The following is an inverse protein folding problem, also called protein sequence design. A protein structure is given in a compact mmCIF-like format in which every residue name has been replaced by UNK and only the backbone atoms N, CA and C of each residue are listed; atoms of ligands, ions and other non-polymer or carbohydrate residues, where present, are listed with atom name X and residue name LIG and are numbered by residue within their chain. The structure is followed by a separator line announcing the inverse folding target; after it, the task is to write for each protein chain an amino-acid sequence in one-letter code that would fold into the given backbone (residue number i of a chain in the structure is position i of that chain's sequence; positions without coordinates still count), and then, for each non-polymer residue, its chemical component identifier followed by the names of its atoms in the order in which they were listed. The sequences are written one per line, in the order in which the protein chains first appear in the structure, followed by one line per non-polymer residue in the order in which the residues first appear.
data_IF_035260981770
#
_entry.id   IF_035260981770
#
_cell.length_a   1.000
_cell.length_b   1.000
_cell.length_c   1.000
_cell.angle_alpha   90.00
_cell.angle_beta   90.00
_cell.angle_gamma   90.00
#
_symmetry.space_group_name_H-M   'P 1'
#
loop_
_entity.id
_entity.type
_entity.pdbx_description
1 polymer ?
#
# COMPACT_ATOMS: atom_id res chain seq x y z
N UNK A 1 -73.74 27.21 1.96
CA UNK A 1 -72.93 26.85 0.95
C UNK A 1 -71.53 26.51 2.05
N UNK A 2 -71.62 25.91 2.98
CA UNK A 2 -70.31 24.34 2.90
C UNK A 2 -69.56 24.37 2.57
N UNK A 3 -68.96 24.13 2.80
CA UNK A 3 -67.91 23.02 3.62
C UNK A 3 -66.91 23.58 4.62
N UNK A 4 -66.68 22.48 5.34
CA UNK A 4 -65.48 22.56 6.33
C UNK A 4 -64.79 21.26 6.34
N UNK A 5 -63.70 21.13 6.81
CA UNK A 5 -62.86 19.54 7.16
C UNK A 5 -61.74 21.10 7.82
N UNK A 6 -61.44 20.51 9.01
CA UNK A 6 -60.89 19.89 10.04
C UNK A 6 -60.12 19.16 9.99
N UNK A 7 -59.14 18.93 10.07
CA UNK A 7 -58.37 17.81 11.38
C UNK A 7 -57.03 17.94 12.12
N UNK A 8 -56.76 18.12 13.36
CA UNK A 8 -56.11 17.93 13.95
C UNK A 8 -54.29 17.72 13.60
N UNK A 9 -53.30 18.49 14.51
CA UNK A 9 -53.17 18.26 15.75
C UNK A 9 -51.84 17.26 16.12
N UNK A 10 -51.14 16.94 16.24
CA UNK A 10 -50.11 16.37 17.34
C UNK A 10 -48.55 17.22 17.39
N UNK A 11 -48.75 17.77 18.50
CA UNK A 11 -47.73 18.49 19.45
C UNK A 11 -47.12 16.89 20.48
N UNK A 12 -45.92 16.32 20.09
CA UNK A 12 -44.89 15.85 21.01
C UNK A 12 -43.16 16.38 20.35
N UNK A 13 -42.61 17.26 20.94
CA UNK A 13 -41.89 16.66 22.01
C UNK A 13 -40.61 16.79 22.05
N UNK A 14 -39.70 17.07 22.95
CA UNK A 14 -38.38 16.89 23.23
C UNK A 14 -37.18 17.21 22.00
N UNK A 15 -36.53 18.17 22.39
CA UNK A 15 -35.49 18.83 21.62
C UNK A 15 -34.62 17.85 22.17
N UNK A 16 -33.19 17.87 21.90
CA UNK A 16 -32.18 17.63 22.10
C UNK A 16 -30.41 18.16 21.30
N UNK A 17 -30.26 19.02 21.39
CA UNK A 17 -29.21 19.63 20.96
C UNK A 17 -27.96 18.70 21.24
N UNK A 18 -27.45 18.60 20.01
CA UNK A 18 -25.63 17.48 20.22
C UNK A 18 -25.34 18.54 19.33
N UNK A 19 -24.13 19.48 20.49
CA UNK A 19 -23.21 20.13 20.04
C UNK A 19 -22.04 19.70 19.51
N UNK A 20 -21.23 19.99 18.87
CA UNK A 20 -20.16 19.56 18.70
C UNK A 20 -18.63 19.53 19.58
N UNK A 21 -18.33 18.46 20.14
CA UNK A 21 -17.42 19.09 21.13
C UNK A 21 -16.13 18.83 20.52
N UNK A 22 -15.50 20.25 20.95
CA UNK A 22 -14.52 20.64 20.23
C UNK A 22 -13.18 20.38 21.71
N UNK A 23 -12.47 19.48 21.69
CA UNK A 23 -11.58 19.08 22.69
C UNK A 23 -10.28 19.66 22.64
N UNK A 24 -10.04 21.34 23.02
CA UNK A 24 -8.75 21.81 23.32
C UNK A 24 -8.19 21.45 24.40
N UNK A 25 -6.90 20.64 23.98
CA UNK A 25 -5.94 20.66 24.92
C UNK A 25 -4.57 21.18 25.37
N UNK A 26 -4.75 21.62 26.39
CA UNK A 26 -3.81 22.65 26.96
C UNK A 26 -2.91 22.22 27.85
N UNK A 27 -1.34 22.15 27.41
CA UNK A 27 -0.50 21.66 27.76
C UNK A 27 -0.08 21.86 29.03
N UNK A 28 0.30 20.69 29.98
CA UNK A 28 1.46 21.01 30.71
C UNK A 28 2.68 19.80 31.02
N UNK A 29 4.37 20.93 31.28
CA UNK A 29 5.47 20.28 31.22
C UNK A 29 5.40 20.23 33.13
N UNK A 30 6.14 18.77 33.01
CA UNK A 30 7.08 18.71 34.12
C UNK A 30 7.95 17.92 33.93
N UNK A 31 9.31 18.61 33.58
CA UNK A 31 10.72 18.73 34.51
C UNK A 31 11.35 17.31 35.42
N UNK A 32 12.80 17.16 34.80
CA UNK A 32 13.24 15.82 34.93
C UNK A 32 14.14 15.77 37.01
N UNK A 33 14.86 14.79 36.48
CA UNK A 33 15.68 13.79 36.50
C UNK A 33 16.24 13.66 37.99
N UNK A 34 17.39 12.01 38.13
CA UNK A 34 18.22 11.62 37.22
C UNK A 34 18.73 10.28 37.95
N UNK A 35 19.25 9.62 36.76
CA UNK A 35 20.75 8.75 36.76
C UNK A 35 20.64 7.41 37.41
N UNK A 36 21.16 6.42 37.13
CA UNK A 36 22.72 5.95 37.63
C UNK A 36 23.36 5.00 36.54
N UNK A 37 24.44 5.00 36.38
CA UNK A 37 25.57 4.71 35.44
C UNK A 37 26.18 3.82 36.03
N UNK A 38 26.99 2.87 35.18
CA UNK A 38 27.93 1.54 35.85
C UNK A 38 27.74 0.42 34.64
N UNK A 39 28.86 0.28 34.20
CA UNK A 39 30.53 0.30 34.41
C UNK A 39 30.94 -0.45 33.00
N UNK A 40 32.10 0.31 32.29
CA UNK A 40 32.80 0.02 31.54
C UNK A 40 33.82 -0.96 31.78
N UNK A 41 34.05 -1.61 30.49
CA UNK A 41 35.73 -2.09 30.32
C UNK A 41 35.73 -3.99 30.53
N UNK A 42 36.53 -4.10 30.08
CA UNK A 42 36.62 -4.72 28.67
C UNK A 42 37.55 -6.27 28.66
N UNK A 43 37.84 -7.52 28.02
CA UNK A 43 38.13 -8.67 27.72
C UNK A 43 39.69 -8.35 28.14
N UNK A 44 40.31 -9.82 28.18
CA UNK A 44 40.96 -10.53 27.01
C UNK A 44 40.39 -12.00 27.75
N UNK A 45 41.11 -13.64 27.02
CA UNK A 45 42.14 -13.87 26.12
C UNK A 45 41.61 -15.48 25.87
N UNK A 46 42.21 -15.58 24.22
CA UNK A 46 41.75 -16.71 23.99
C UNK A 46 43.46 -17.19 24.39
N UNK A 47 43.81 -18.53 24.33
CA UNK A 47 44.32 -19.45 23.24
C UNK A 47 44.07 -21.08 23.12
N UNK A 48 44.74 -21.63 22.71
CA UNK A 48 45.49 -23.09 22.76
C UNK A 48 44.17 -24.24 21.93
N UNK A 49 44.08 -24.40 20.78
CA UNK A 49 44.23 -25.53 19.56
C UNK A 49 44.51 -26.89 20.61
N UNK A 50 43.66 -27.85 20.32
CA UNK A 50 44.13 -29.33 20.26
C UNK A 50 43.81 -30.29 19.14
N UNK A 51 44.15 -30.49 18.36
CA UNK A 51 44.73 -31.90 17.95
C UNK A 51 44.24 -33.25 18.12
N UNK A 52 43.91 -34.03 17.40
CA UNK A 52 43.52 -35.42 17.29
C UNK A 52 44.26 -35.89 15.83
N UNK A 53 44.06 -36.79 15.41
CA UNK A 53 45.49 -37.70 14.69
C UNK A 53 45.57 -37.97 13.60
N UNK A 54 46.90 -38.02 12.95
CA UNK A 54 47.05 -38.27 11.71
C UNK A 54 46.66 -39.75 11.22
N UNK A 55 46.31 -40.19 10.06
CA UNK A 55 45.84 -41.84 9.83
C UNK A 55 45.70 -41.58 8.36
N UNK A 56 47.25 -42.02 7.95
CA UNK A 56 47.89 -42.21 6.52
C UNK A 56 46.51 -42.44 5.47
N UNK A 57 46.08 -42.16 4.18
CA UNK A 57 45.35 -42.39 3.35
C UNK A 57 45.95 -41.58 2.04
N UNK A 58 46.93 -42.35 1.20
CA UNK A 58 47.10 -41.68 -0.25
C UNK A 58 45.59 -40.99 -1.11
N UNK A 59 46.60 -39.52 -0.90
CA UNK A 59 45.88 -38.35 -1.65
C UNK A 59 45.73 -39.11 -3.02
N UNK A 60 45.05 -39.52 -3.46
CA UNK A 60 44.20 -39.91 -4.93
C UNK A 60 43.47 -38.69 -5.16
N UNK A 61 44.11 -37.83 -5.88
CA UNK A 61 43.46 -36.15 -6.83
C UNK A 61 42.46 -37.35 -7.60
N UNK A 62 41.37 -36.65 -7.31
CA UNK A 62 40.08 -37.38 -8.26
C UNK A 62 40.20 -36.84 -9.12
N UNK A 63 40.61 -37.32 -10.05
CA UNK A 63 40.27 -36.80 -11.80
C UNK A 63 39.71 -35.83 -11.72
N UNK A 64 39.63 -34.64 -12.89
CA UNK A 64 38.32 -33.99 -12.82
C UNK A 64 37.35 -34.20 -13.71
N UNK A 65 36.25 -34.48 -13.25
CA UNK A 65 35.29 -35.14 -14.12
C UNK A 65 35.40 -34.02 -15.28
N UNK A 66 35.18 -34.24 -16.29
CA UNK A 66 34.89 -33.92 -17.80
C UNK A 66 33.82 -33.30 -17.22
N UNK A 67 33.59 -32.18 -17.68
CA UNK A 67 32.68 -31.33 -16.85
C UNK A 67 31.26 -31.57 -17.60
N UNK A 68 30.54 -31.29 -16.42
CA UNK A 68 29.22 -30.70 -16.29
C UNK A 68 28.64 -29.46 -16.40
N UNK A 69 29.63 -28.71 -16.52
CA UNK A 69 29.31 -27.00 -16.62
C UNK A 69 29.85 -27.17 -18.47
N UNK A 70 30.62 -27.94 -19.50
CA UNK A 70 30.68 -28.27 -20.44
C UNK A 70 29.34 -28.70 -21.05
N UNK A 71 28.40 -29.55 -20.29
CA UNK A 71 27.36 -30.22 -21.29
C UNK A 71 26.10 -29.57 -20.99
N UNK A 72 26.13 -28.44 -19.67
CA UNK A 72 25.16 -27.67 -19.43
C UNK A 72 25.58 -26.77 -20.44
N UNK A 73 26.41 -25.99 -20.69
CA UNK A 73 26.73 -25.05 -21.61
C UNK A 73 26.59 -25.59 -23.45
N UNK A 74 26.52 -26.88 -23.36
CA UNK A 74 26.30 -27.58 -24.59
C UNK A 74 24.73 -27.67 -24.92
N UNK A 75 24.21 -27.82 -23.85
CA UNK A 75 22.62 -28.15 -23.93
C UNK A 75 22.49 -26.03 -23.77
N UNK A 76 22.53 -25.65 -23.08
CA UNK A 76 22.17 -24.31 -23.40
C UNK A 76 22.75 -23.45 -24.97
N UNK A 77 23.51 -23.77 -25.21
CA UNK A 77 24.02 -23.28 -26.62
C UNK A 77 23.71 -24.00 -27.88
N UNK A 78 22.94 -25.11 -27.80
CA UNK A 78 22.07 -25.84 -28.59
C UNK A 78 20.75 -25.63 -29.23
N UNK A 79 19.91 -24.97 -27.51
CA UNK A 79 18.61 -24.22 -27.34
C UNK A 79 19.35 -22.66 -27.78
N UNK A 80 20.38 -22.26 -28.46
CA UNK A 80 20.54 -20.82 -29.11
C UNK A 80 21.31 -20.89 -30.44
N UNK A 81 20.76 -22.30 -30.95
CA UNK A 81 20.78 -22.56 -32.47
C UNK A 81 19.49 -21.33 -33.52
N UNK A 82 19.95 -20.32 -34.01
CA UNK A 82 18.68 -19.54 -34.84
C UNK A 82 18.13 -20.72 -35.51
N UNK A 83 16.74 -21.43 -34.79
CA UNK A 83 15.91 -21.57 -35.66
C UNK A 83 15.23 -20.59 -36.51
N UNK A 84 15.34 -20.89 -37.96
CA UNK A 84 15.00 -20.19 -38.74
C UNK A 84 13.42 -19.46 -38.18
N UNK A 85 13.77 -18.21 -37.87
CA UNK A 85 12.60 -17.63 -37.73
C UNK A 85 11.40 -17.64 -39.10
N UNK A 86 10.51 -18.25 -38.79
CA UNK A 86 8.96 -18.95 -39.06
C UNK A 86 8.17 -17.35 -38.70
N UNK A 87 7.48 -16.51 -39.78
CA UNK A 87 7.44 -15.05 -39.21
C UNK A 87 6.39 -15.86 -38.10
N UNK A 88 6.38 -14.89 -36.89
CA UNK A 88 5.10 -14.68 -36.26
C UNK A 88 3.66 -14.61 -36.92
N UNK A 89 3.29 -15.23 -36.65
CA UNK A 89 1.46 -15.03 -37.52
C UNK A 89 1.10 -13.56 -36.95
N UNK A 90 1.09 -12.76 -37.80
CA UNK A 90 1.43 -11.50 -37.48
C UNK A 90 -0.36 -11.23 -37.17
N UNK A 91 -0.68 -10.64 -35.54
CA UNK A 91 -2.49 -10.72 -35.22
C UNK A 91 -2.30 -9.87 -35.87
N UNK A 92 -3.38 -10.09 -36.63
CA UNK A 92 -4.31 -8.97 -37.69
C UNK A 92 -5.06 -7.92 -36.78
N UNK A 93 -4.42 -6.71 -37.04
CA UNK A 93 -4.92 -5.57 -37.04
C UNK A 93 -3.67 -5.12 -35.26
N UNK A 94 -3.04 -5.78 -34.98
CA UNK A 94 -2.16 -5.20 -33.78
C UNK A 94 -1.29 -4.42 -35.03
N UNK A 95 -1.18 -2.84 -34.30
CA UNK A 95 -0.07 -2.33 -34.94
C UNK A 95 1.43 -2.39 -34.72
N UNK A 96 2.92 -2.47 -35.22
CA UNK A 96 4.19 -3.01 -34.84
C UNK A 96 4.15 -2.10 -33.99
N UNK A 97 3.86 -1.15 -34.10
CA UNK A 97 4.24 -0.31 -33.14
C UNK A 97 3.20 0.77 -32.16
N UNK A 98 3.41 0.93 -30.96
CA UNK A 98 2.75 1.68 -30.45
C UNK A 98 3.67 3.40 -29.92
N UNK A 99 3.10 4.44 -29.88
CA UNK A 99 4.12 5.43 -29.71
C UNK A 99 4.40 6.27 -28.14
N UNK A 100 5.43 5.34 -27.89
CA UNK A 100 5.10 4.82 -26.09
C UNK A 100 6.33 5.28 -25.32
N UNK A 101 6.72 5.74 -24.17
CA UNK A 101 7.80 5.73 -23.50
C UNK A 101 7.71 5.03 -21.80
N UNK A 102 8.70 4.51 -21.40
CA UNK A 102 9.02 4.54 -20.58
C UNK A 102 8.81 5.72 -18.99
N UNK A 103 8.24 6.24 -18.28
CA UNK A 103 7.94 7.20 -17.46
C UNK A 103 9.76 7.26 -16.79
N UNK A 104 10.49 8.62 -16.72
CA UNK A 104 11.47 8.55 -16.06
C UNK A 104 11.22 7.92 -14.65
N UNK A 105 10.57 8.73 -14.21
CA UNK A 105 10.11 8.59 -12.53
C UNK A 105 8.69 8.12 -12.22
N UNK A 106 7.98 7.24 -11.82
CA UNK A 106 7.25 6.77 -11.82
C UNK A 106 5.90 7.48 -10.32
N UNK A 107 6.47 7.90 -9.41
CA UNK A 107 6.03 9.24 -8.28
C UNK A 107 6.86 10.61 -8.76
N UNK A 108 6.22 11.28 -8.23
CA UNK A 108 6.76 12.62 -7.85
C UNK A 108 7.80 12.77 -7.03
N UNK A 109 8.82 13.57 -6.16
CA UNK A 109 9.09 13.64 -5.37
C UNK A 109 8.55 13.68 -3.88
N UNK A 110 7.47 14.63 -4.17
CA UNK A 110 6.74 14.61 -2.82
C UNK A 110 6.07 13.43 -2.63
N UNK A 111 5.64 12.57 -3.66
CA UNK A 111 4.96 11.00 -3.17
C UNK A 111 6.07 10.09 -2.76
N UNK A 112 6.93 10.46 -3.56
CA UNK A 112 8.32 9.38 -3.03
C UNK A 112 8.99 9.51 -1.32
N UNK A 113 8.69 11.25 -0.82
CA UNK A 113 8.76 11.22 0.29
C UNK A 113 7.64 10.42 1.18
N UNK A 114 6.65 11.01 0.79
CA UNK A 114 5.90 10.48 1.60
C UNK A 114 5.50 8.97 1.58
N UNK A 115 5.94 8.41 0.86
CA UNK A 115 6.00 7.09 0.77
C UNK A 115 6.98 6.09 1.48
N UNK A 116 8.00 6.57 1.53
CA UNK A 116 9.23 6.64 2.47
C UNK A 116 8.95 6.47 3.99
N UNK A 117 7.98 8.07 4.03
CA UNK A 117 7.63 8.31 5.42
C UNK A 117 6.28 7.12 6.07
N UNK A 118 5.68 6.76 5.27
CA UNK A 118 4.37 6.01 5.19
C UNK A 118 4.85 4.93 5.46
N UNK A 119 5.94 4.30 4.51
CA UNK A 119 6.25 2.80 4.87
C UNK A 119 7.62 2.73 6.42
N UNK A 120 8.18 3.66 6.98
CA UNK A 120 8.11 3.52 8.13
C UNK A 120 7.65 3.79 9.23
N UNK A 121 6.10 4.29 8.65
CA UNK A 121 5.71 4.55 9.94
C UNK A 121 4.37 3.20 10.01
N UNK A 122 4.38 2.02 9.57
CA UNK A 122 3.86 0.88 9.40
C UNK A 122 4.02 -0.02 10.28
N UNK A 123 3.31 -0.63 11.21
CA UNK A 123 4.11 -1.95 11.70
C UNK A 123 4.64 -2.92 10.79
N UNK A 124 4.94 -3.99 11.48
CA UNK A 124 5.55 -5.14 10.62
C UNK A 124 3.95 -5.83 10.35
N UNK A 125 4.03 -6.75 9.03
CA UNK A 125 2.79 -6.98 8.63
C UNK A 125 2.01 -6.24 8.14
N UNK A 126 2.45 -4.91 7.41
CA UNK A 126 1.71 -4.36 6.03
C UNK A 126 2.83 -3.91 5.34
N UNK A 127 2.28 -3.31 3.88
CA UNK A 127 2.68 -3.27 2.93
C UNK A 127 1.75 -1.92 2.24
N UNK A 128 3.02 -1.29 1.25
CA UNK A 128 2.18 0.14 0.76
C UNK A 128 1.92 -0.26 -0.56
N UNK A 129 1.19 -0.09 -1.61
CA UNK A 129 1.31 0.19 -3.04
C UNK A 129 0.45 1.66 -3.70
N UNK A 130 1.73 2.31 -4.41
CA UNK A 130 1.44 3.46 -4.22
C UNK A 130 0.73 3.42 -6.24
N UNK A 131 -0.45 4.66 -6.33
CA UNK A 131 -0.83 4.70 -6.89
C UNK A 131 -1.72 3.58 -8.22
N UNK A 132 -3.05 3.04 -7.10
CA UNK A 132 -3.46 1.59 -7.42
C UNK A 132 -5.00 2.46 -8.05
N UNK A 133 -5.27 1.42 -8.80
CA UNK A 133 -6.29 1.68 -9.78
C UNK A 133 -7.63 1.16 -8.71
N UNK A 134 -8.61 1.82 -8.82
CA UNK A 134 -10.49 1.69 -8.03
C UNK A 134 -10.42 0.90 -8.59
N UNK A 135 -10.31 0.52 -10.00
CA UNK A 135 -10.99 -0.33 -10.77
C UNK A 135 -9.97 -2.08 -10.57
N UNK A 136 -8.96 -2.03 -9.82
CA UNK A 136 -8.12 -3.02 -9.58
C UNK A 136 -8.18 -3.72 -8.07
N UNK A 137 -8.90 -2.61 -7.16
CA UNK A 137 -9.48 -2.45 -5.61
C UNK A 137 -10.66 -2.78 -5.50
N UNK A 138 -11.54 -2.44 -6.74
CA UNK A 138 -12.80 -2.67 -6.23
C UNK A 138 -14.02 -3.68 -7.24
N UNK A 139 -14.51 -4.45 -6.60
CA UNK A 139 -14.99 -5.56 -7.37
C UNK A 139 -16.65 -4.79 -7.38
N UNK A 140 -17.60 -4.90 -8.67
CA UNK A 140 -18.95 -4.23 -9.15
C UNK A 140 -19.63 -5.36 -8.78
N UNK A 141 -20.59 -5.43 -7.46
CA UNK A 141 -21.86 -6.42 -7.07
C UNK A 141 -22.84 -6.55 -7.99
N UNK A 142 -23.16 -5.51 -8.72
CA UNK A 142 -24.63 -5.16 -9.42
C UNK A 142 -24.62 -6.07 -10.39
N UNK A 143 -25.46 -7.04 -10.63
CA UNK A 143 -25.38 -7.72 -11.53
C UNK A 143 -26.44 -7.05 -13.03
N UNK A 144 -26.99 -5.96 -13.12
CA UNK A 144 -27.43 -4.95 -13.77
C UNK A 144 -26.53 -4.61 -15.10
N UNK A 145 -26.85 -4.73 -16.05
CA UNK A 145 -25.71 -4.10 -16.96
C UNK A 145 -25.42 -2.69 -17.07
N UNK A 146 -26.68 -1.98 -17.11
CA UNK A 146 -26.78 -0.85 -17.16
C UNK A 146 -26.06 -0.37 -15.89
N UNK A 147 -25.87 -0.71 -14.52
CA UNK A 147 -25.48 -0.39 -13.44
C UNK A 147 -23.95 0.05 -13.37
N UNK A 148 -24.06 -1.69 -13.39
CA UNK A 148 -22.44 -2.32 -13.41
C UNK A 148 -21.35 -1.47 -14.57
N UNK A 149 -21.86 -0.86 -16.54
CA UNK A 149 -21.22 -0.37 -16.92
C UNK A 149 -20.83 1.57 -16.00
N UNK A 150 -21.79 2.12 -15.71
CA UNK A 150 -21.93 3.76 -14.77
C UNK A 150 -21.05 3.28 -13.62
N UNK A 151 -20.97 2.21 -12.93
CA UNK A 151 -20.02 2.07 -12.01
C UNK A 151 -18.92 1.85 -12.55
N UNK A 152 -18.56 0.94 -13.64
CA UNK A 152 -17.60 0.90 -14.05
C UNK A 152 -16.48 2.20 -14.76
N UNK A 153 -17.63 3.12 -15.83
CA UNK A 153 -17.41 3.80 -16.00
C UNK A 153 -16.49 5.37 -14.77
N UNK A 154 -17.35 5.21 -13.48
CA UNK A 154 -17.03 5.65 -12.24
C UNK A 154 -15.20 5.56 -11.49
N UNK A 155 -15.39 4.31 -12.14
CA UNK A 155 -13.83 3.98 -11.68
C UNK A 155 -12.71 3.94 -12.28
N UNK A 156 -12.67 3.64 -13.55
CA UNK A 156 -11.44 2.69 -14.46
C UNK A 156 -10.66 4.23 -14.96
N UNK A 157 -11.00 5.46 -14.62
CA UNK A 157 -10.23 6.33 -15.07
C UNK A 157 -9.54 7.03 -13.50
N UNK A 158 -9.86 6.28 -12.60
CA UNK A 158 -9.16 7.02 -10.87
C UNK A 158 -8.17 6.05 -10.15
N UNK A 159 -7.41 6.43 -9.68
CA UNK A 159 -6.42 5.89 -9.10
C UNK A 159 -6.57 6.15 -7.26
N UNK A 160 -5.78 5.59 -6.43
CA UNK A 160 -5.92 6.20 -4.79
C UNK A 160 -4.43 6.20 -5.08
N UNK A 161 -4.10 6.87 -4.18
CA UNK A 161 -2.69 7.72 -4.36
C UNK A 161 -1.63 6.46 -2.99
N UNK A 162 -2.24 5.68 -2.26
CA UNK A 162 -1.46 4.82 -1.62
C UNK A 162 -2.65 3.70 -1.12
N UNK A 163 -2.40 2.68 -0.55
CA UNK A 163 -3.35 1.22 -0.29
C UNK A 163 -2.09 0.61 0.40
N UNK A 164 -2.92 0.56 1.37
CA UNK A 164 -2.36 -0.15 2.83
C UNK A 164 -2.90 -1.41 3.16
N UNK A 165 -2.10 -2.43 2.70
CA UNK A 165 -2.47 -4.34 2.89
C UNK A 165 -1.71 -4.59 3.93
N UNK A 166 -2.88 -5.73 4.65
CA UNK A 166 -2.34 -6.71 5.66
C UNK A 166 -1.67 -7.94 4.73
N UNK A 167 -0.53 -8.18 5.53
CA UNK A 167 0.21 -9.25 5.01
C UNK A 167 -0.08 -10.78 5.94
N UNK A 168 -0.14 -11.74 5.21
CA UNK A 168 0.49 -12.20 4.13
C UNK A 168 -0.36 -12.14 2.73
N UNK A 169 -1.41 -12.37 2.92
CA UNK A 169 -2.68 -12.19 1.80
C UNK A 169 -2.60 -10.77 1.28
N UNK A 170 -2.37 -9.73 1.02
CA UNK A 170 -1.75 -8.50 0.92
C UNK A 170 -3.73 -8.04 0.67
N UNK A 171 -4.24 -8.10 1.84
CA UNK A 171 -5.87 -7.75 2.32
C UNK A 171 -5.82 -6.27 2.33
N UNK A 172 -6.22 -5.37 1.10
CA UNK A 172 -6.76 -3.95 1.36
C UNK A 172 -7.31 -3.70 3.45
N UNK A 173 -6.57 -2.32 3.72
CA UNK A 173 -7.31 -2.43 5.43
C UNK A 173 -7.16 -0.54 5.07
N UNK A 174 -6.86 0.41 4.26
CA UNK A 174 -7.20 1.73 4.40
C UNK A 174 -6.46 2.25 3.46
N UNK A 175 -6.87 3.27 2.64
CA UNK A 175 -6.10 3.86 1.42
C UNK A 175 -6.10 5.52 1.93
N UNK A 176 -5.48 5.60 1.48
CA UNK A 176 -4.83 7.32 1.52
C UNK A 176 -4.64 8.28 -0.10
N UNK A 177 -5.10 9.53 0.49
CA UNK A 177 -5.06 10.45 -0.71
C UNK A 177 -4.12 11.52 0.11
N UNK A 178 -3.49 12.34 -1.25
CA UNK A 178 -2.72 13.55 -0.76
C UNK A 178 -3.42 14.79 -1.64
N UNK A 179 -4.21 15.22 -0.38
CA UNK A 179 -5.14 16.55 -1.54
C UNK A 179 -3.77 17.99 -1.17
N UNK A 180 -3.98 18.56 -2.12
CA UNK A 180 -3.51 19.88 -2.36
C UNK A 180 -4.61 20.77 -1.97
N UNK A 181 -4.50 22.17 -2.11
CA UNK A 181 -5.39 23.27 -1.70
C UNK A 181 -6.42 23.44 -2.90
N UNK A 182 -7.51 22.79 -2.17
CA UNK A 182 -8.43 22.67 -3.29
C UNK A 182 -8.95 24.38 -3.99
N UNK A 183 -9.03 24.44 -5.19
CA UNK A 183 -9.54 25.56 -6.13
C UNK A 183 -10.72 24.85 -6.00
N UNK A 184 -11.96 25.58 -5.93
CA UNK A 184 -13.37 25.27 -6.01
C UNK A 184 -14.43 25.03 -7.33
N UNK A 185 -13.72 23.97 -7.84
CA UNK A 185 -13.99 23.50 -8.77
C UNK A 185 -15.16 22.34 -8.62
N UNK A 186 -16.71 22.13 -9.23
CA UNK A 186 -17.41 21.61 -9.08
C UNK A 186 -16.78 20.46 -9.53
N UNK A 187 -16.04 20.42 -10.61
CA UNK A 187 -15.84 19.12 -10.96
C UNK A 187 -14.93 18.04 -9.84
N UNK A 188 -13.94 18.91 -9.65
CA UNK A 188 -13.32 18.35 -8.27
C UNK A 188 -14.25 17.64 -7.57
N UNK A 189 -15.18 18.47 -6.72
CA UNK A 189 -16.00 18.18 -5.83
C UNK A 189 -16.47 16.85 -6.09
N UNK A 190 -17.34 17.32 -7.45
CA UNK A 190 -18.15 15.62 -7.88
C UNK A 190 -17.01 14.23 -8.03
N UNK A 191 -15.60 14.15 -8.78
CA UNK A 191 -15.13 13.22 -7.96
C UNK A 191 -14.38 13.05 -7.46
N UNK A 192 -13.88 13.60 -6.18
CA UNK A 192 -13.98 13.42 -4.55
C UNK A 192 -15.37 12.85 -4.03
N UNK A 193 -16.02 12.99 -4.29
CA UNK A 193 -17.67 12.64 -3.98
C UNK A 193 -17.63 11.38 -4.42
N UNK A 194 -17.52 10.84 -5.54
CA UNK A 194 -17.53 9.54 -6.29
C UNK A 194 -16.76 8.81 -5.23
N UNK A 195 -15.22 9.29 -4.98
CA UNK A 195 -14.61 8.50 -4.72
C UNK A 195 -15.43 8.00 -3.00
N UNK A 196 -15.35 9.32 -2.46
CA UNK A 196 -15.78 8.89 -0.87
C UNK A 196 -17.34 8.01 -1.01
N UNK A 197 -18.08 7.89 -1.93
CA UNK A 197 -19.20 6.99 -1.92
C UNK A 197 -18.46 5.60 -1.86
N UNK A 198 -17.53 5.62 -3.33
CA UNK A 198 -16.99 3.90 -3.79
C UNK A 198 -15.89 3.54 -2.41
N UNK A 199 -15.66 4.19 -1.46
CA UNK A 199 -14.84 3.37 -0.43
C UNK A 199 -16.20 3.52 0.91
N UNK A 200 -16.56 4.26 0.76
CA UNK A 200 -17.73 3.91 2.02
C UNK A 200 -18.53 3.13 1.65
N UNK A 201 -19.39 2.78 0.35
CA UNK A 201 -20.04 1.71 -0.08
C UNK A 201 -19.23 0.32 0.50
N UNK A 202 -17.51 -0.08 -0.10
CA UNK A 202 -16.92 -0.63 0.09
C UNK A 202 -16.44 -1.32 1.51
N UNK A 203 -16.67 -0.26 2.78
CA UNK A 203 -16.24 -0.70 4.09
C UNK A 203 -14.75 -0.66 4.24
N UNK A 204 -14.20 0.34 2.92
CA UNK A 204 -12.45 0.67 3.11
C UNK A 204 -12.70 1.95 4.27
N UNK A 205 -11.61 2.11 4.80
CA UNK A 205 -11.46 3.28 5.25
C UNK A 205 -10.60 3.80 4.48
N UNK A 206 -10.60 5.60 3.97
CA UNK A 206 -10.13 6.38 3.08
C UNK A 206 -9.70 7.80 3.87
N UNK A 207 -8.09 7.99 4.05
CA UNK A 207 -7.18 9.03 4.50
C UNK A 207 -7.61 9.83 3.99
N UNK A 208 -8.01 11.16 3.68
CA UNK A 208 -7.32 12.10 3.25
C UNK A 208 -6.10 13.35 3.95
N UNK A 209 -5.10 13.52 3.17
CA UNK A 209 -3.71 13.86 4.18
C UNK A 209 -3.96 15.10 3.42
N UNK A 210 -3.27 16.52 4.04
CA UNK A 210 -2.75 17.89 3.09
C UNK A 210 -0.85 17.41 2.52
N UNK A 211 -1.15 18.12 1.35
CA UNK A 211 0.02 17.34 0.70
C UNK A 211 1.37 18.79 0.39
N UNK A 212 0.40 19.78 1.26
CA UNK A 212 1.44 20.75 1.81
C UNK A 212 2.32 20.42 3.02
N UNK A 213 1.44 20.00 3.95
CA UNK A 213 1.97 19.66 5.40
C UNK A 213 3.98 18.53 4.94
N UNK A 214 4.28 18.42 5.98
CA UNK A 214 5.90 17.73 5.81
C UNK A 214 5.04 16.10 6.76
N UNK A 215 4.60 15.07 6.44
CA UNK A 215 4.32 13.59 7.33
C UNK A 215 5.39 13.09 7.37
N UNK A 216 5.52 13.31 8.80
CA UNK A 216 6.95 12.30 9.52
C UNK A 216 6.29 11.05 9.87
N UNK A 217 7.10 10.14 10.31
CA UNK A 217 6.78 8.75 10.35
C UNK A 217 5.91 8.49 11.54
N UNK A 218 6.24 9.59 12.80
CA UNK A 218 5.45 9.61 13.98
C UNK A 218 4.28 10.19 14.22
N UNK A 219 3.80 11.60 13.19
CA UNK A 219 2.79 11.86 12.97
C UNK A 219 1.45 11.25 12.04
N UNK A 220 2.71 10.17 11.28
CA UNK A 220 1.50 9.19 10.17
C UNK A 220 1.18 8.21 11.34
N UNK A 221 2.42 7.52 12.23
CA UNK A 221 1.70 6.46 13.18
C UNK A 221 0.68 6.78 14.26
N UNK A 222 0.49 8.13 14.61
CA UNK A 222 -0.88 8.61 14.95
C UNK A 222 -2.37 8.39 14.38
N UNK A 223 -2.30 8.87 12.97
CA UNK A 223 -3.41 8.96 12.36
C UNK A 223 -3.66 7.34 11.83
N UNK A 224 -2.70 6.73 11.26
CA UNK A 224 -2.76 5.06 10.62
C UNK A 224 -3.08 4.31 12.00
N UNK A 225 -3.16 4.78 13.72
CA UNK A 225 -3.56 4.15 14.65
C UNK A 225 -4.67 3.54 14.93
N UNK A 226 -5.57 4.53 14.19
CA UNK A 226 -6.91 4.07 14.65
C UNK A 226 -7.75 2.62 13.72
N UNK A 227 -6.75 3.27 12.64
CA UNK A 227 -7.16 1.58 11.20
C UNK A 227 -6.34 0.28 11.12
N UNK A 228 -5.27 0.48 11.97
CA UNK A 228 -4.55 -0.77 11.97
C UNK A 228 -4.39 -1.22 13.33
N UNK A 229 -5.69 -2.03 13.30
CA UNK A 229 -5.77 -3.24 14.45
C UNK A 229 -4.10 -4.16 14.70
N UNK A 230 -3.13 -4.16 15.62
CA UNK A 230 -2.23 -4.92 15.90
C UNK A 230 -2.76 -5.60 16.35
N UNK A 231 -2.37 -6.91 15.55
CA UNK A 231 -2.74 -8.31 15.49
C UNK A 231 -4.35 -8.96 15.40
N UNK A 232 -5.01 -8.58 14.63
CA UNK A 232 -5.86 -9.62 13.53
C UNK A 232 -5.79 -10.18 12.59
N UNK A 233 -4.87 -11.00 12.89
CA UNK A 233 -4.79 -11.72 11.95
C UNK A 233 -5.73 -12.72 12.25
N UNK A 234 -7.12 -12.53 11.41
CA UNK A 234 -8.02 -13.76 11.72
C UNK A 234 -7.45 -15.01 10.73
N UNK A 235 -7.36 -15.77 12.21
CA UNK A 235 -7.00 -17.49 11.75
C UNK A 235 -8.74 -17.87 11.46
#
# INVERSE_FOLDING_TARGET
MTIALVFTGLCIGAGIALAPRVVRLIGRALTTPPSSSGNTAPRPSSPTRSNFPAGTGRHVTPDPLPGRDTEIRARVAAQSAPTPATPSPHLEGVPDQLPVRIKQYFLARSESAFLAALEASLPSGYRVFPNVRLNDLFFITTKHPGQQKGTYARLRDKHVDFLVVALPEHRPVLAIELDGASHDNVQQQYRDAVKDVAFRSAGLPLIRLRAEVTHTPASLRIVLGEHLSIGRAHA
#
